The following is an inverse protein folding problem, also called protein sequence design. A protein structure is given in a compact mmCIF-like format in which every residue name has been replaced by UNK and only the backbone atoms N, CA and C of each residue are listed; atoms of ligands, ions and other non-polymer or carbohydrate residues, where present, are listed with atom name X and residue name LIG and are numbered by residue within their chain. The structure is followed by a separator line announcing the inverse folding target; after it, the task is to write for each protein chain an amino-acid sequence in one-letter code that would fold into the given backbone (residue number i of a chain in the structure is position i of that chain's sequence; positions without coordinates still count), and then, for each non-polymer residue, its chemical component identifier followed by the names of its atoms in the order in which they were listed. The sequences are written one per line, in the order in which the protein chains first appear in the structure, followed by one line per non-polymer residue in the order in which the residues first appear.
data_IF_172236357060
#
_entry.id   IF_172236357060
#
_cell.length_a   1.000
_cell.length_b   1.000
_cell.length_c   1.000
_cell.angle_alpha   90.00
_cell.angle_beta   90.00
_cell.angle_gamma   90.00
#
_symmetry.space_group_name_H-M   'P 1'
#
loop_
_entity.id
_entity.type
_entity.pdbx_description
1 polymer ?
#
# COMPACT_ATOMS: atom_id res chain seq x y z
N UNK A 1 -63.45 15.82 -36.62
CA UNK A 1 -62.91 15.04 -36.08
C UNK A 1 -61.59 14.54 -36.61
N UNK A 2 -60.61 15.10 -35.80
CA UNK A 2 -59.16 14.62 -36.93
C UNK A 2 -58.85 13.84 -35.70
N UNK A 3 -58.09 12.31 -36.37
CA UNK A 3 -57.28 11.44 -35.48
C UNK A 3 -55.53 12.19 -35.45
N UNK A 4 -54.68 12.53 -34.22
CA UNK A 4 -53.45 12.58 -34.10
C UNK A 4 -53.05 11.37 -33.86
N UNK A 5 -52.07 10.99 -34.88
CA UNK A 5 -51.13 9.49 -34.48
C UNK A 5 -50.16 9.74 -33.69
N UNK A 6 -49.92 9.32 -32.72
CA UNK A 6 -48.80 9.42 -31.37
C UNK A 6 -47.61 8.44 -32.11
N UNK A 7 -46.52 9.10 -31.97
CA UNK A 7 -44.97 8.63 -32.71
C UNK A 7 -44.31 8.53 -31.15
N UNK A 8 -44.24 6.96 -31.34
CA UNK A 8 -43.59 6.90 -29.57
C UNK A 8 -41.88 6.70 -30.25
N UNK A 9 -41.26 7.50 -29.53
CA UNK A 9 -39.70 7.79 -29.75
C UNK A 9 -39.02 6.84 -29.00
N UNK A 10 -38.36 5.66 -29.63
CA UNK A 10 -37.37 5.06 -28.89
C UNK A 10 -35.96 5.48 -28.77
N UNK A 11 -35.71 6.20 -27.20
CA UNK A 11 -35.06 6.66 -26.63
C UNK A 11 -33.57 5.42 -26.47
N UNK A 12 -33.08 5.61 -27.65
CA UNK A 12 -31.90 4.67 -27.46
C UNK A 12 -30.79 5.12 -26.53
N UNK A 13 -30.80 4.55 -25.62
CA UNK A 13 -29.90 5.34 -24.56
C UNK A 13 -28.76 4.51 -25.13
N UNK A 14 -27.53 4.92 -26.01
CA UNK A 14 -25.55 4.66 -26.07
C UNK A 14 -25.26 4.91 -24.51
N UNK A 15 -25.06 3.96 -23.65
CA UNK A 15 -24.22 3.78 -22.76
C UNK A 15 -22.80 3.66 -23.15
N UNK A 16 -22.38 4.74 -23.40
CA UNK A 16 -20.87 4.34 -23.14
C UNK A 16 -20.09 3.65 -22.12
N UNK A 17 -20.08 2.39 -22.61
CA UNK A 17 -19.11 1.72 -21.73
C UNK A 17 -17.51 2.24 -20.99
N UNK A 18 -17.96 3.50 -20.04
CA UNK A 18 -16.92 3.39 -19.45
C UNK A 18 -16.16 2.03 -18.58
N UNK A 19 -15.06 1.67 -18.57
CA UNK A 19 -15.29 0.43 -17.85
C UNK A 19 -15.07 1.09 -16.66
N UNK A 20 -16.52 0.46 -16.01
CA UNK A 20 -16.25 0.55 -13.93
C UNK A 20 -14.88 -0.19 -13.82
N UNK A 21 -14.08 0.38 -12.66
CA UNK A 21 -13.11 -0.18 -12.21
C UNK A 21 -14.13 -1.60 -11.23
N UNK A 22 -13.38 -2.74 -11.50
CA UNK A 22 -14.43 -4.10 -10.99
C UNK A 22 -14.37 -3.94 -9.46
N UNK A 23 -15.39 -3.67 -8.84
CA UNK A 23 -15.51 -4.21 -6.91
C UNK A 23 -14.66 -5.40 -6.63
N UNK A 24 -13.29 -5.58 -6.50
CA UNK A 24 -12.69 -6.53 -6.10
C UNK A 24 -13.57 -6.48 -4.96
N UNK A 25 -13.68 -8.00 -4.50
CA UNK A 25 -14.17 -7.94 -3.11
C UNK A 25 -13.40 -7.76 -2.19
N UNK A 26 -12.71 -6.68 -1.92
CA UNK A 26 -12.35 -6.55 -0.59
C UNK A 26 -12.30 -7.32 0.38
N UNK A 27 -11.41 -8.95 0.34
CA UNK A 27 -10.93 -9.52 2.18
C UNK A 27 -10.40 -8.19 2.82
N UNK A 28 -11.14 -7.29 3.62
CA UNK A 28 -10.83 -6.62 4.78
C UNK A 28 -9.46 -6.69 5.24
N UNK A 29 -8.63 -6.19 4.28
CA UNK A 29 -7.22 -5.66 4.85
C UNK A 29 -7.04 -4.66 5.12
N UNK A 30 -6.24 -3.91 6.41
CA UNK A 30 -6.47 -3.15 6.98
C UNK A 30 -5.54 -2.00 6.38
N UNK A 31 -5.20 -2.34 4.90
CA UNK A 31 -4.31 -1.52 4.21
C UNK A 31 -4.67 -1.50 3.03
N UNK A 32 -4.38 -0.74 2.14
CA UNK A 32 -4.80 -1.13 0.51
C UNK A 32 -3.43 -2.13 -0.08
N UNK A 33 -4.08 -2.80 -0.64
CA UNK A 33 -3.10 -4.14 -1.79
C UNK A 33 -2.79 -3.17 -2.78
N UNK A 34 -1.86 -3.24 -3.05
CA UNK A 34 -1.18 -2.68 -4.53
C UNK A 34 -0.27 -3.65 -5.24
N UNK A 35 -0.30 -3.48 -6.53
CA UNK A 35 0.50 -4.71 -7.37
C UNK A 35 1.80 -3.92 -7.38
N UNK A 36 2.55 -4.81 -8.10
CA UNK A 36 3.94 -4.44 -8.34
C UNK A 36 4.00 -3.18 -9.32
N UNK A 37 3.02 -3.27 -10.34
CA UNK A 37 3.11 -2.23 -11.34
C UNK A 37 2.88 -1.13 -10.68
N UNK A 38 1.63 -0.92 -9.34
CA UNK A 38 1.39 0.58 -9.07
C UNK A 38 2.29 1.33 -8.45
N UNK A 39 3.82 0.52 -8.54
CA UNK A 39 5.32 1.30 -7.86
C UNK A 39 5.58 1.78 -8.64
N UNK A 40 5.55 1.75 -10.46
CA UNK A 40 5.83 2.11 -11.26
C UNK A 40 4.59 3.41 -11.91
N UNK A 41 3.43 4.30 -10.69
CA UNK A 41 2.59 5.01 -11.12
C UNK A 41 3.18 5.81 -9.92
N UNK A 42 4.01 6.57 -10.15
CA UNK A 42 3.84 7.56 -9.52
C UNK A 42 3.04 8.83 -8.86
N UNK A 43 1.60 8.42 -8.97
CA UNK A 43 0.80 8.55 -8.66
C UNK A 43 0.01 8.08 -7.46
N UNK A 44 0.95 6.92 -7.18
CA UNK A 44 0.21 6.03 -6.02
C UNK A 44 -0.19 6.55 -4.86
N UNK A 45 -1.16 6.59 -4.09
CA UNK A 45 -1.33 7.47 -2.58
C UNK A 45 0.30 7.74 -1.51
N UNK A 46 0.62 6.49 -1.56
CA UNK A 46 2.07 6.15 -0.48
C UNK A 46 2.77 7.20 -0.74
N UNK A 47 3.29 7.92 -2.60
CA UNK A 47 4.69 8.67 -2.67
C UNK A 47 3.88 10.04 -2.26
N UNK A 48 2.96 10.64 -2.17
CA UNK A 48 2.18 11.44 -1.64
C UNK A 48 2.09 11.48 -0.25
N UNK A 49 2.30 11.02 0.71
CA UNK A 49 2.71 10.88 2.24
C UNK A 49 3.40 10.95 2.74
N UNK A 50 3.57 11.76 3.95
CA UNK A 50 5.01 12.72 4.53
C UNK A 50 5.77 11.12 5.10
N UNK A 51 4.67 10.27 5.59
CA UNK A 51 5.57 9.01 5.13
C UNK A 51 4.88 7.85 5.09
N UNK A 52 5.56 6.68 4.35
CA UNK A 52 4.76 5.32 4.15
C UNK A 52 5.54 4.38 4.60
N UNK A 53 5.29 3.35 5.07
CA UNK A 53 5.59 1.98 4.92
C UNK A 53 5.06 1.01 4.27
N UNK A 54 5.73 0.04 3.71
CA UNK A 54 5.14 -0.34 2.46
C UNK A 54 5.77 -2.12 2.88
N UNK A 55 5.20 -2.78 3.09
CA UNK A 55 5.05 -4.40 3.07
C UNK A 55 5.31 -5.18 1.79
N UNK A 56 6.36 -5.52 1.68
CA UNK A 56 6.25 -6.42 0.23
C UNK A 56 7.15 -7.75 1.11
N UNK A 57 5.44 -8.74 0.20
CA UNK A 57 5.58 -10.36 1.07
C UNK A 57 5.31 -11.00 -0.34
N UNK A 58 5.69 -12.34 -0.28
CA UNK A 58 5.22 -13.43 -0.94
C UNK A 58 3.79 -13.38 -1.55
N UNK A 59 2.88 -13.96 -2.40
CA UNK A 59 1.68 -14.27 -2.50
C UNK A 59 2.10 -16.09 -3.28
N UNK A 60 1.12 -16.79 -2.80
CA UNK A 60 0.49 -16.71 -1.53
C UNK A 60 1.45 -16.89 -0.18
N UNK A 61 0.79 -15.67 0.83
CA UNK A 61 1.70 -15.59 1.90
C UNK A 61 1.85 -16.59 2.89
N UNK A 62 1.18 -17.76 2.68
CA UNK A 62 1.18 -18.97 3.53
C UNK A 62 1.89 -19.86 3.27
N UNK A 63 3.06 -19.53 2.02
CA UNK A 63 4.45 -20.28 1.54
C UNK A 63 5.43 -19.45 1.93
N UNK A 64 4.95 -18.37 2.64
CA UNK A 64 6.38 -17.38 3.47
C UNK A 64 6.16 -17.78 5.06
N UNK A 65 6.91 -18.17 6.04
CA UNK A 65 6.49 -18.15 7.21
C UNK A 65 7.33 -16.89 7.98
N UNK A 66 7.96 -16.33 7.26
CA UNK A 66 9.11 -15.11 8.36
C UNK A 66 7.67 -14.20 7.46
N UNK A 67 6.91 -14.07 5.98
CA UNK A 67 6.19 -13.07 6.20
C UNK A 67 4.72 -13.28 6.59
N UNK A 68 4.06 -14.51 7.37
CA UNK A 68 2.75 -14.83 7.96
C UNK A 68 3.22 -14.43 9.78
N UNK A 69 4.63 -14.43 10.01
CA UNK A 69 5.11 -13.99 11.34
C UNK A 69 5.18 -12.40 11.13
N UNK A 70 5.32 -11.45 10.84
CA UNK A 70 5.31 -10.22 10.48
C UNK A 70 4.09 -9.58 9.67
N UNK A 71 3.50 -9.89 9.44
CA UNK A 71 2.09 -9.51 8.58
C UNK A 71 0.99 -9.08 10.13
N UNK A 72 0.93 -9.77 10.89
CA UNK A 72 -0.02 -9.57 11.83
C UNK A 72 0.05 -8.66 12.55
N UNK A 73 1.61 -8.10 12.79
CA UNK A 73 2.16 -6.48 13.60
C UNK A 73 1.93 -6.08 12.64
N UNK A 74 2.41 -5.83 11.05
CA UNK A 74 2.13 -4.73 10.43
C UNK A 74 1.38 -4.54 10.05
N UNK A 75 -0.25 -5.18 10.25
CA UNK A 75 -1.66 -4.90 9.78
C UNK A 75 -1.83 -4.32 10.92
N UNK A 76 -1.93 -4.95 12.60
CA UNK A 76 -2.10 -4.06 13.74
C UNK A 76 -1.69 -2.68 13.14
N UNK A 77 -0.38 -2.27 13.09
CA UNK A 77 0.47 -1.30 13.41
C UNK A 77 -0.54 0.10 12.31
N UNK A 78 -0.75 -0.82 11.33
CA UNK A 78 -1.65 0.12 10.54
C UNK A 78 -2.87 0.33 11.01
N UNK A 79 -3.71 -0.45 11.42
CA UNK A 79 -5.20 -0.22 12.05
C UNK A 79 -5.17 0.64 13.32
N UNK A 80 -4.22 0.27 14.42
CA UNK A 80 -3.87 1.11 15.68
C UNK A 80 -2.86 2.48 15.43
N UNK A 81 -2.83 2.71 13.94
CA UNK A 81 -2.16 4.34 13.76
C UNK A 81 -3.46 5.15 14.18
N UNK A 82 -3.24 6.31 15.04
CA UNK A 82 -3.78 7.47 14.94
C UNK A 82 -3.65 8.59 13.72
N UNK A 83 -2.45 8.15 12.72
CA UNK A 83 -2.35 9.68 11.84
C UNK A 83 -3.01 9.04 10.52
N UNK A 84 -3.23 10.20 10.53
CA UNK A 84 -3.84 10.24 8.50
C UNK A 84 -3.60 9.68 7.60
N UNK A 85 -3.73 8.68 6.35
CA UNK A 85 -3.24 8.51 5.48
C UNK A 85 -1.96 9.34 4.69
N UNK A 86 -2.65 10.94 4.88
CA UNK A 86 -1.06 11.81 4.14
C UNK A 86 -0.62 12.11 5.14
N UNK A 87 -0.01 11.28 6.37
CA UNK A 87 0.78 11.46 7.52
C UNK A 87 2.06 10.45 7.32
N UNK A 88 1.01 8.99 7.44
CA UNK A 88 1.74 7.71 7.38
C UNK A 88 0.67 6.77 6.80
N UNK A 89 1.53 6.43 5.70
CA UNK A 89 0.57 5.79 4.51
C UNK A 89 0.85 3.89 5.03
N UNK A 90 -0.06 3.17 4.84
CA UNK A 90 0.55 2.08 5.20
C UNK A 90 0.42 0.98 3.78
N UNK A 91 0.73 0.01 3.27
CA UNK A 91 0.28 -0.47 1.99
C UNK A 91 1.33 -1.87 1.99
N UNK A 92 0.37 -2.51 1.27
CA UNK A 92 0.85 -4.08 0.98
C UNK A 92 1.22 -4.74 -0.40
N UNK A 93 2.15 -5.17 -0.80
CA UNK A 93 2.56 -5.17 -1.87
C UNK A 93 3.26 -7.02 -1.80
N UNK A 94 1.84 -8.21 -3.06
CA UNK A 94 2.35 -8.91 -3.13
C UNK A 94 3.15 -9.06 -4.37
N UNK A 95 3.90 -10.08 -4.14
CA UNK A 95 4.91 -10.58 -5.49
C UNK A 95 4.46 -12.44 -5.53
N UNK A 96 3.95 -12.14 -7.12
CA UNK A 96 3.95 -13.14 -7.69
C UNK A 96 5.22 -14.09 -7.79
N UNK A 97 4.83 -15.42 -7.73
CA UNK A 97 6.43 -16.76 -8.16
C UNK A 97 7.44 -16.38 -7.52
N UNK A 98 7.81 -15.23 -6.61
CA UNK A 98 8.96 -15.00 -6.03
C UNK A 98 9.75 -13.99 -7.33
N UNK A 99 9.10 -13.84 -7.91
CA UNK A 99 9.43 -12.07 -9.16
C UNK A 99 9.59 -11.15 -8.25
N UNK A 100 10.73 -10.76 -7.40
CA UNK A 100 10.97 -9.69 -6.58
C UNK A 100 10.94 -8.26 -7.81
N UNK A 101 10.01 -7.23 -7.29
CA UNK A 101 9.50 -6.44 -8.30
C UNK A 101 10.79 -5.27 -8.02
N UNK A 102 11.14 -4.94 -9.05
CA UNK A 102 11.86 -3.95 -9.42
C UNK A 102 11.49 -2.59 -9.42
N UNK A 103 11.43 -1.93 -8.41
CA UNK A 103 10.39 -0.58 -7.97
C UNK A 103 11.53 0.37 -8.91
N UNK A 104 11.24 0.73 -10.12
CA UNK A 104 12.32 2.30 -10.93
C UNK A 104 12.49 3.40 -10.08
N UNK A 105 11.58 3.79 -8.83
CA UNK A 105 11.29 4.77 -8.05
C UNK A 105 12.23 4.50 -6.89
N UNK A 106 12.60 3.63 -6.14
CA UNK A 106 13.28 3.15 -5.57
C UNK A 106 14.51 3.19 -5.46
N UNK A 107 15.84 3.22 -4.13
CA UNK A 107 17.30 3.60 -4.35
C UNK A 107 17.92 2.21 -4.43
N UNK A 108 17.09 1.21 -3.40
CA UNK A 108 17.72 0.21 -3.73
C UNK A 108 16.77 -0.96 -4.31
N UNK A 109 16.97 -2.22 -4.82
CA UNK A 109 16.29 -3.08 -4.93
C UNK A 109 15.74 -4.33 -3.89
N UNK A 110 14.45 -4.79 -4.23
CA UNK A 110 14.12 -6.06 -3.05
C UNK A 110 14.60 -6.94 -3.74
N UNK A 111 15.56 -7.84 -2.86
CA UNK A 111 15.85 -8.70 -3.28
C UNK A 111 15.43 -10.04 -2.43
N UNK A 112 14.71 -9.74 -1.54
CA UNK A 112 13.68 -10.94 -0.61
C UNK A 112 12.44 -10.65 -0.20
N UNK A 113 11.66 -11.29 0.35
CA UNK A 113 10.53 -11.18 1.00
C UNK A 113 10.55 -11.84 2.58
N UNK A 114 9.90 -11.21 3.56
CA UNK A 114 9.51 -9.80 3.59
C UNK A 114 10.11 -8.81 3.45
N UNK A 115 9.96 -7.62 2.99
CA UNK A 115 10.55 -6.53 3.27
C UNK A 115 9.80 -5.12 3.39
N UNK A 116 10.36 -4.29 4.60
CA UNK A 116 9.72 -3.49 4.53
C UNK A 116 10.18 -2.37 4.19
N UNK A 117 9.96 -1.50 3.21
CA UNK A 117 10.35 -0.34 2.42
C UNK A 117 9.71 1.21 3.56
N UNK A 118 10.68 1.80 3.83
CA UNK A 118 10.27 3.46 4.31
C UNK A 118 10.47 4.52 3.71
N UNK A 119 9.41 5.10 3.09
CA UNK A 119 9.20 6.00 2.06
C UNK A 119 9.31 7.92 3.22
N UNK A 120 9.82 8.41 2.64
CA UNK A 120 9.66 10.11 3.21
C UNK A 120 9.63 11.03 2.05
N UNK A 121 8.23 11.28 1.92
CA UNK A 121 7.63 12.24 0.97
C UNK A 121 8.07 11.58 -0.56
N UNK A 122 8.13 10.38 -0.71
CA UNK A 122 8.09 9.65 -1.96
C UNK A 122 9.52 9.28 -2.00
N UNK A 123 10.37 9.03 -1.56
CA UNK A 123 12.10 9.15 -1.13
C UNK A 123 12.31 7.64 -0.24
N UNK A 124 12.94 6.67 -0.59
CA UNK A 124 13.20 5.81 -0.42
C UNK A 124 14.21 6.42 1.22
N UNK A 125 14.33 6.29 2.35
CA UNK A 125 14.47 7.06 3.52
C UNK A 125 15.61 5.12 4.26
N UNK A 126 15.09 4.30 4.02
CA UNK A 126 15.19 2.83 4.66
C UNK A 126 14.77 1.92 4.22
N UNK A 127 15.21 1.01 4.12
CA UNK A 127 14.80 -0.61 4.05
C UNK A 127 15.09 -1.70 4.95
N UNK A 128 14.29 -2.66 5.87
CA UNK A 128 14.69 -3.61 6.30
C UNK A 128 13.82 -4.70 6.11
N UNK A 129 14.98 -5.40 5.58
CA UNK A 129 14.89 -7.00 5.38
C UNK A 129 14.57 -7.74 6.70
N UNK A 130 13.93 -8.90 6.53
CA UNK A 130 13.01 -9.47 8.15
C UNK A 130 13.22 -10.86 7.62
N UNK A 131 14.75 -11.27 7.63
CA UNK A 131 15.36 -12.63 7.07
C UNK A 131 14.53 -13.77 8.23
N UNK A 132 14.42 -13.36 9.73
CA UNK A 132 13.88 -14.33 10.73
C UNK A 132 12.75 -13.56 11.30
N UNK A 133 11.68 -14.01 11.21
CA UNK A 133 10.13 -13.38 12.05
C UNK A 133 10.15 -13.82 13.46
N UNK A 134 11.41 -13.12 14.14
CA UNK A 134 11.32 -13.55 15.71
C UNK A 134 11.38 -11.88 16.10
N UNK A 135 10.99 -11.76 17.37
CA UNK A 135 10.47 -10.26 17.93
C UNK A 135 12.12 -9.44 17.42
N UNK A 136 12.96 -10.00 16.90
CA UNK A 136 14.38 -8.62 16.38
C UNK A 136 14.03 -8.29 15.08
N UNK A 137 12.83 -8.47 14.89
CA UNK A 137 12.09 -7.96 13.20
C UNK A 137 11.28 -6.80 13.92
N UNK A 138 10.00 -7.48 14.68
CA UNK A 138 9.05 -6.78 15.23
C UNK A 138 9.45 -5.39 15.89
N UNK A 139 10.26 -5.14 16.93
CA UNK A 139 10.77 -4.26 17.95
C UNK A 139 11.35 -3.13 16.68
N UNK A 140 12.03 -3.02 16.19
CA UNK A 140 12.36 -1.99 15.40
C UNK A 140 11.30 -1.22 14.34
N UNK A 141 10.25 -2.29 13.80
CA UNK A 141 8.87 -1.86 12.85
C UNK A 141 8.36 -0.96 13.92
N UNK A 142 7.55 -1.49 15.09
CA UNK A 142 6.97 -0.86 16.31
C UNK A 142 7.39 0.35 16.83
N UNK A 143 9.02 0.38 17.08
CA UNK A 143 10.04 1.65 17.43
C UNK A 143 9.82 2.80 16.21
N UNK A 144 9.72 2.25 14.92
CA UNK A 144 9.37 3.08 13.94
C UNK A 144 8.20 3.79 13.63
N UNK A 145 7.55 2.87 14.04
CA UNK A 145 6.22 3.76 13.82
C UNK A 145 5.73 4.72 15.29
N UNK A 146 5.79 4.12 16.03
CA UNK A 146 6.14 5.19 17.48
C UNK A 146 7.09 5.96 17.04
N UNK A 147 8.26 6.29 16.81
CA UNK A 147 8.80 7.60 16.40
C UNK A 147 7.71 8.53 15.40
N UNK A 148 7.99 7.92 14.21
CA UNK A 148 6.80 8.52 12.96
C UNK A 148 5.75 9.17 14.05
N UNK A 149 5.14 8.48 14.68
CA UNK A 149 3.95 8.67 15.40
C UNK A 149 4.30 10.30 16.20
N UNK A 150 5.38 9.82 17.06
CA UNK A 150 5.80 11.09 18.05
C UNK A 150 5.88 12.32 17.53
N UNK A 151 6.80 12.32 16.25
CA UNK A 151 7.66 13.70 15.75
C UNK A 151 6.34 14.41 14.68
N UNK A 152 5.31 13.46 14.24
CA UNK A 152 4.13 14.10 13.29
C UNK A 152 3.17 15.03 14.44
N UNK A 153 2.71 14.33 15.39
CA UNK A 153 2.01 14.42 16.85
C UNK A 153 2.81 15.71 17.65
N UNK A 154 4.08 15.92 17.90
CA UNK A 154 4.57 16.64 18.34
C UNK A 154 5.30 18.40 17.29
N UNK A 155 4.98 17.71 15.97
CA UNK A 155 5.01 18.62 14.64
C UNK A 155 6.70 18.99 14.64
N UNK A 156 7.59 18.47 14.92
CA UNK A 156 9.03 18.35 14.84
C UNK A 156 9.28 17.54 13.60
N UNK A 157 10.19 18.45 12.98
CA UNK A 157 10.39 18.19 11.65
C UNK A 157 11.79 16.66 11.63
N UNK A 158 11.27 15.57 10.85
CA UNK A 158 11.86 14.28 10.30
C UNK A 158 13.28 15.15 9.77
N UNK A 159 14.46 14.72 10.67
CA UNK A 159 16.19 14.59 9.83
C UNK A 159 16.04 13.15 9.92
N UNK A 160 16.17 12.52 8.45
CA UNK A 160 16.50 10.91 8.17
C UNK A 160 18.29 10.95 8.90
N UNK A 161 18.52 9.93 9.52
CA UNK A 161 20.24 10.04 9.95
C UNK A 161 20.49 8.96 8.76
N UNK A 162 22.31 10.02 7.89
CA UNK A 162 22.31 9.88 6.79
C UNK A 162 23.29 8.47 7.35
#
# INVERSE_FOLDING_TARGET
MRLIPTITALIISTTTNYAQPQEVVEENHPMPIYSSSDFLDDDAPFYAADHALIMVSSDPIDSCTPCMEIYPTFSRLAEESSLSAEKLHFAYVPTENWGLPNFSSLNSRVDGVPQIIHLYRGQEVGQDRITSGGQGAIEPLEQLVEEITTQMVSGTSYIPSL
#
